data_IF_692912574961
#
_entry.id   IF_692912574961
#
_cell.length_a   1.000
_cell.length_b   1.000
_cell.length_c   1.000
_cell.angle_alpha   90.00
_cell.angle_beta   90.00
_cell.angle_gamma   90.00
#
_symmetry.space_group_name_H-M   'P 1'
#
loop_
_entity.id
_entity.type
_entity.pdbx_description
1 polymer ?
#
# COMPACT_ATOMS: atom_id res chain seq x y z
N UNK A 1 -8.80 6.43 13.28
CA UNK A 1 -7.53 7.31 13.83
C UNK A 1 -6.61 6.46 14.38
N UNK A 2 -5.37 6.45 13.63
CA UNK A 2 -4.18 5.90 14.14
C UNK A 2 -3.94 7.07 15.10
N UNK A 3 -3.65 6.96 16.27
CA UNK A 3 -2.92 7.98 17.28
C UNK A 3 -1.53 8.14 17.12
N UNK A 4 -1.71 9.28 17.41
CA UNK A 4 -0.22 10.24 17.22
C UNK A 4 0.97 9.43 17.85
N UNK A 5 0.30 8.62 18.73
CA UNK A 5 1.47 7.76 20.03
C UNK A 5 1.55 6.32 19.68
N UNK A 6 1.95 5.88 18.72
CA UNK A 6 2.29 4.78 18.22
C UNK A 6 3.76 4.08 19.17
N UNK A 7 3.21 3.18 20.08
CA UNK A 7 4.44 2.40 20.11
C UNK A 7 5.60 1.65 19.52
N UNK A 8 7.06 1.84 20.10
CA UNK A 8 7.77 0.78 19.33
C UNK A 8 7.35 -0.57 19.29
N UNK A 9 6.37 -1.45 19.73
CA UNK A 9 5.65 -2.20 19.67
C UNK A 9 5.02 -2.39 17.90
N UNK A 10 3.63 -1.27 18.41
CA UNK A 10 2.85 -1.23 17.32
C UNK A 10 3.95 -0.76 16.26
N UNK A 11 4.69 0.05 16.21
CA UNK A 11 5.39 0.67 14.77
C UNK A 11 6.58 -1.08 14.06
N UNK A 12 6.43 -1.91 15.16
CA UNK A 12 7.23 -3.11 14.79
C UNK A 12 5.92 -3.65 13.94
N UNK A 13 5.15 -4.17 14.90
CA UNK A 13 3.87 -5.06 14.55
C UNK A 13 3.76 -4.22 12.92
N UNK A 14 3.46 -3.18 12.73
CA UNK A 14 3.00 -2.16 11.53
C UNK A 14 4.50 -2.67 10.62
N UNK A 15 5.78 -2.53 10.87
CA UNK A 15 7.00 -2.72 10.06
C UNK A 15 6.43 -4.30 9.84
N UNK A 16 6.45 -5.09 10.60
CA UNK A 16 6.49 -6.70 9.72
C UNK A 16 5.21 -6.72 8.82
N UNK A 17 4.29 -6.05 8.48
CA UNK A 17 3.10 -6.04 7.57
C UNK A 17 3.69 -5.65 6.53
N UNK A 18 5.28 -4.98 6.22
CA UNK A 18 5.39 -4.50 4.23
C UNK A 18 5.07 -5.57 3.82
N UNK A 19 4.28 -5.27 2.45
CA UNK A 19 3.92 -5.70 1.26
C UNK A 19 4.86 -5.25 0.03
N UNK A 20 5.29 -6.56 -0.57
CA UNK A 20 6.00 -5.82 -1.83
C UNK A 20 4.85 -5.76 -2.66
N UNK A 21 4.91 -4.11 -3.47
CA UNK A 21 4.18 -4.26 -4.18
C UNK A 21 4.65 -4.80 -5.57
N UNK A 22 3.41 -4.99 -6.37
CA UNK A 22 3.42 -5.91 -7.94
C UNK A 22 4.29 -4.87 -8.72
N UNK A 23 5.00 -5.46 -9.58
CA UNK A 23 5.53 -4.88 -10.59
C UNK A 23 5.60 -4.00 -11.29
N UNK A 24 4.32 -3.84 -11.77
CA UNK A 24 3.70 -3.11 -12.32
C UNK A 24 4.03 -1.45 -12.41
N UNK A 25 3.86 -1.49 -10.78
CA UNK A 25 3.93 -0.20 -10.22
C UNK A 25 5.10 0.31 -9.78
N UNK A 26 6.40 -0.29 -10.22
CA UNK A 26 7.57 -0.17 -9.84
C UNK A 26 8.43 -0.10 -11.49
N UNK A 27 7.41 -0.17 -12.67
CA UNK A 27 7.09 0.38 -13.94
C UNK A 27 7.68 1.71 -14.54
N UNK A 28 8.94 1.83 -15.66
CA UNK A 28 9.31 3.93 -15.38
C UNK A 28 8.23 4.24 -16.00
N UNK A 29 7.03 3.80 -16.31
CA UNK A 29 5.58 4.56 -16.86
C UNK A 29 4.88 4.66 -16.00
N UNK A 30 4.53 4.26 -14.80
CA UNK A 30 3.91 4.26 -13.78
C UNK A 30 4.43 4.54 -12.43
N UNK A 31 5.59 4.57 -12.18
CA UNK A 31 6.37 4.42 -10.85
C UNK A 31 6.09 5.80 -10.10
N UNK A 32 6.23 6.97 -11.20
CA UNK A 32 6.10 8.27 -10.56
C UNK A 32 4.72 8.83 -9.98
N UNK A 33 3.81 7.86 -10.56
CA UNK A 33 2.25 7.80 -10.29
C UNK A 33 1.88 7.47 -9.21
N UNK A 34 2.35 6.47 -9.42
CA UNK A 34 2.73 5.54 -7.77
C UNK A 34 3.08 5.93 -6.94
N UNK A 35 4.41 6.49 -6.52
CA UNK A 35 4.59 7.20 -5.74
C UNK A 35 4.02 8.38 -5.02
N UNK A 36 3.45 9.14 -6.38
CA UNK A 36 2.81 10.55 -5.59
C UNK A 36 1.68 10.27 -5.16
N UNK A 37 0.80 8.79 -5.68
CA UNK A 37 -0.61 8.68 -5.53
C UNK A 37 -0.63 8.43 -3.22
N UNK A 38 0.83 7.57 -2.95
CA UNK A 38 1.02 6.77 -2.13
C UNK A 38 1.79 8.11 -1.27
N UNK A 39 2.37 9.15 -1.41
CA UNK A 39 2.66 10.33 -0.69
C UNK A 39 1.76 10.68 -0.09
N UNK A 40 0.94 11.08 -1.19
CA UNK A 40 -0.38 11.79 -0.61
C UNK A 40 -1.29 10.97 0.36
N UNK A 41 -1.16 9.43 0.79
CA UNK A 41 -1.55 8.71 1.93
C UNK A 41 -0.54 8.39 2.49
N UNK A 42 0.42 9.53 3.01
CA UNK A 42 1.53 9.80 4.11
C UNK A 42 0.82 10.22 5.40
N UNK A 43 1.73 9.11 6.44
CA UNK A 43 1.06 9.74 7.93
C UNK A 43 2.03 10.44 8.29
N UNK A 44 2.11 11.94 8.76
CA UNK A 44 3.04 12.52 9.40
C UNK A 44 3.77 12.19 10.62
N UNK A 45 3.07 11.70 11.32
CA UNK A 45 3.27 11.15 12.82
C UNK A 45 4.13 9.97 12.45
N UNK A 46 4.29 9.09 11.38
CA UNK A 46 4.83 7.83 11.52
C UNK A 46 6.24 8.69 10.77
N UNK A 47 6.62 9.79 10.32
CA UNK A 47 8.01 10.36 9.80
C UNK A 47 9.07 10.46 11.09
N UNK A 48 8.57 10.32 12.17
CA UNK A 48 9.03 10.61 13.83
C UNK A 48 9.38 9.43 14.25
N UNK A 49 9.58 7.80 13.41
CA UNK A 49 9.17 6.96 14.08
C UNK A 49 10.41 6.28 13.19
N UNK A 50 11.80 5.58 14.01
CA UNK A 50 12.38 5.36 12.82
C UNK A 50 12.64 4.18 12.13
N UNK A 51 11.46 3.46 12.65
CA UNK A 51 11.26 1.71 11.83
C UNK A 51 10.28 2.61 10.97
N UNK A 52 9.39 3.69 10.80
CA UNK A 52 8.50 3.54 9.94
C UNK A 52 8.39 5.13 8.52
N UNK A 53 9.62 5.72 9.32
CA UNK A 53 10.05 6.71 8.24
C UNK A 53 10.79 6.39 6.97
N UNK A 54 10.34 7.10 5.88
CA UNK A 54 10.80 6.76 5.07
C UNK A 54 9.59 5.35 3.95
N UNK A 55 8.45 5.20 4.96
CA UNK A 55 7.48 4.21 4.45
C UNK A 55 6.48 4.57 3.75
N UNK A 56 5.90 3.82 2.68
CA UNK A 56 4.37 4.62 2.15
C UNK A 56 3.85 3.34 2.86
N UNK A 57 2.33 4.27 2.89
CA UNK A 57 1.38 3.49 2.83
C UNK A 57 0.24 3.40 2.22
N UNK A 58 -0.45 1.90 2.26
CA UNK A 58 -1.60 1.98 1.44
C UNK A 58 -2.69 1.27 1.99
N UNK A 59 -3.60 2.02 2.03
CA UNK A 59 -4.75 1.74 2.67
C UNK A 59 -5.56 0.37 1.93
N UNK A 60 -6.24 -0.10 2.63
CA UNK A 60 -7.37 -1.30 1.98
C UNK A 60 -8.60 -0.97 2.66
N UNK A 61 -9.53 -0.94 2.55
CA UNK A 61 -10.90 -0.90 2.71
C UNK A 61 -11.25 -2.36 3.48
N UNK A 62 -12.51 -2.84 3.97
CA UNK A 62 -13.14 -3.63 4.89
C UNK A 62 -12.72 -5.03 4.19
N UNK A 63 -12.95 -4.66 2.71
CA UNK A 63 -12.28 -6.04 1.64
C UNK A 63 -11.77 -6.50 1.63
N UNK A 64 -10.65 -6.12 2.24
CA UNK A 64 -9.24 -6.14 1.79
C UNK A 64 -8.43 -5.58 0.23
N UNK A 65 -9.37 -4.46 -0.43
CA UNK A 65 -9.29 -3.98 -1.55
C UNK A 65 -9.07 -2.80 -1.52
N UNK A 66 -8.17 -1.96 -2.52
CA UNK A 66 -7.77 -0.71 -2.70
C UNK A 66 -7.61 -0.29 -4.48
N UNK A 67 -7.86 1.17 -4.45
CA UNK A 67 -7.42 1.25 -5.76
C UNK A 67 -6.04 2.07 -6.02
N UNK A 68 -5.01 1.53 -6.59
CA UNK A 68 -4.14 2.69 -7.12
C UNK A 68 -3.51 2.60 -8.47
N UNK A 69 -2.98 4.12 -8.79
CA UNK A 69 -2.77 4.07 -10.45
C UNK A 69 -3.62 3.38 -11.21
N UNK A 70 -5.12 3.76 -10.96
CA UNK A 70 -6.20 3.37 -12.03
C UNK A 70 -6.19 1.89 -11.89
N UNK A 71 -5.64 0.99 -11.11
CA UNK A 71 -5.42 -0.90 -10.75
C UNK A 71 -5.88 -0.72 -9.82
N UNK A 72 -7.11 -1.91 -9.58
CA UNK A 72 -7.76 -2.31 -8.58
C UNK A 72 -6.64 -3.59 -7.94
N UNK A 73 -6.52 -3.44 -6.33
CA UNK A 73 -5.53 -3.98 -5.84
C UNK A 73 -6.49 -5.17 -4.69
N UNK A 74 -6.27 -6.20 -4.68
CA UNK A 74 -6.31 -6.67 -3.53
C UNK A 74 -5.57 -7.58 -2.79
N UNK A 75 -6.15 -7.95 -1.40
CA UNK A 75 -4.72 -8.39 -0.54
C UNK A 75 -5.56 -9.46 -0.14
N UNK A 76 -4.87 -10.90 -0.32
CA UNK A 76 -5.01 -12.20 0.26
C UNK A 76 -3.95 -12.87 0.93
N UNK A 77 -4.02 -13.24 2.03
CA UNK A 77 -2.86 -13.80 2.79
C UNK A 77 -2.42 -15.11 2.02
N UNK A 78 -2.86 -15.64 0.82
CA UNK A 78 -2.53 -16.83 0.73
C UNK A 78 -1.45 -16.33 -0.65
N UNK A 79 -2.31 -15.35 -1.85
CA UNK A 79 -1.27 -14.83 -2.48
C UNK A 79 -0.70 -13.59 -2.48
N UNK A 80 -1.14 -12.95 -1.59
CA UNK A 80 -0.44 -11.32 -1.26
C UNK A 80 -1.08 -10.67 -1.93
N UNK A 81 -0.90 -9.63 -2.06
CA UNK A 81 -1.18 -7.99 -2.97
C UNK A 81 -1.11 -8.39 -4.67
N UNK A 82 -2.78 -9.06 -4.78
CA UNK A 82 -3.16 -9.18 -6.47
C UNK A 82 -3.18 -7.70 -6.96
N UNK A 83 -2.89 -7.52 -8.20
CA UNK A 83 -3.10 -6.21 -9.02
C UNK A 83 -4.27 -6.54 -10.75
N UNK A 84 -5.58 -6.66 -10.08
CA UNK A 84 -6.17 -6.64 -11.33
C UNK A 84 -6.80 -5.36 -12.08
N UNK A 85 -6.25 -5.35 -13.30
CA UNK A 85 -6.76 -3.78 -14.10
C UNK A 85 -8.41 -4.20 -14.24
N UNK A 86 -8.93 -3.10 -14.46
CA UNK A 86 -10.43 -3.23 -15.18
C UNK A 86 -10.53 -3.59 -16.52
N UNK A 87 -9.38 -4.39 -17.48
CA UNK A 87 -9.66 -5.01 -18.40
C UNK A 87 -10.31 -6.33 -17.97
N UNK A 88 -12.00 -6.16 -18.82
CA UNK A 88 -13.35 -6.55 -18.54
C UNK A 88 -12.33 -8.28 -18.49
N UNK A 89 -12.88 -9.30 -17.42
CA UNK A 89 -13.10 -10.80 -17.86
C UNK A 89 -13.99 -11.08 -19.06
N UNK A 90 -13.87 -10.31 -20.15
CA UNK A 90 -14.18 -11.30 -21.11
C UNK A 90 -12.79 -11.71 -21.74
N UNK A 91 -12.66 -13.67 -21.44
CA UNK A 91 -12.58 -14.48 -22.05
C UNK A 91 -12.97 -15.91 -21.19
N UNK A 92 -14.44 -16.17 -21.80
CA UNK A 92 -15.15 -17.50 -21.49
C UNK A 92 -14.14 -18.47 -21.71
#
# INVERSE_FOLDING_TARGET
ELSADLTDEECRKINEQRLRLPARFSQKWNIENTVKELENQCIESWQDKYLLKNKLVLFLDENNETELSKCHLKYSSEKGLICSTWESDENE
#
